data_IF_178065797908
#
_entry.id   IF_178065797908
#
_cell.length_a   1.000
_cell.length_b   1.000
_cell.length_c   1.000
_cell.angle_alpha   90.00
_cell.angle_beta   90.00
_cell.angle_gamma   90.00
#
_symmetry.space_group_name_H-M   'P 1'
#
loop_
_entity.id
_entity.type
_entity.pdbx_description
1 polymer ?
#
# COMPACT_ATOMS: atom_id res chain seq x y z
N UNK A 1 -47.17 -13.00 9.26
CA UNK A 1 -46.26 -11.55 9.56
C UNK A 1 -45.63 -11.20 10.24
N UNK A 2 -44.62 -12.65 10.11
CA UNK A 2 -43.31 -13.04 11.16
C UNK A 2 -42.14 -13.07 10.14
N UNK A 3 -40.90 -12.17 10.07
CA UNK A 3 -39.93 -11.74 9.39
C UNK A 3 -39.41 -10.78 10.20
N UNK A 4 -39.96 -9.77 10.44
CA UNK A 4 -39.34 -8.53 10.67
C UNK A 4 -38.72 -8.39 11.79
N UNK A 5 -38.99 -8.94 13.23
CA UNK A 5 -38.68 -9.09 14.12
C UNK A 5 -36.86 -9.44 14.48
N UNK A 6 -36.63 -10.82 13.93
CA UNK A 6 -35.36 -11.49 13.65
C UNK A 6 -34.22 -11.58 12.90
N UNK A 7 -34.59 -10.05 12.58
CA UNK A 7 -33.55 -9.41 11.57
C UNK A 7 -32.92 -7.96 12.38
N UNK A 8 -33.02 -7.45 13.14
CA UNK A 8 -32.46 -6.35 14.19
C UNK A 8 -32.25 -6.97 15.59
N UNK A 9 -31.99 -7.98 16.13
CA UNK A 9 -31.73 -8.28 17.05
C UNK A 9 -30.09 -9.02 17.20
N UNK A 10 -29.76 -9.53 15.67
CA UNK A 10 -28.51 -10.00 15.82
C UNK A 10 -27.74 -9.12 15.22
N UNK A 11 -27.71 -7.91 15.18
CA UNK A 11 -26.87 -6.84 14.41
C UNK A 11 -26.33 -6.40 15.94
N UNK A 12 -26.73 -6.29 16.81
CA UNK A 12 -26.29 -6.07 18.56
C UNK A 12 -25.35 -6.69 18.70
N UNK A 13 -25.42 -8.18 18.49
CA UNK A 13 -24.06 -9.07 19.35
C UNK A 13 -22.97 -9.00 18.37
N UNK A 14 -22.69 -8.80 16.44
CA UNK A 14 -21.78 -8.68 16.49
C UNK A 14 -21.14 -6.99 16.39
N UNK A 15 -21.52 -6.39 17.49
CA UNK A 15 -20.91 -5.20 17.76
C UNK A 15 -20.40 -5.58 19.26
N UNK A 16 -20.25 -6.04 20.37
CA UNK A 16 -19.91 -6.38 21.53
C UNK A 16 -18.76 -7.90 21.08
N UNK A 17 -18.67 -8.50 19.75
CA UNK A 17 -17.71 -9.33 19.52
C UNK A 17 -16.52 -8.42 19.00
N UNK A 18 -16.67 -7.56 18.66
CA UNK A 18 -15.18 -6.32 17.99
C UNK A 18 -14.88 -5.88 19.08
N UNK A 19 -15.02 -5.80 20.22
CA UNK A 19 -14.45 -5.16 21.24
C UNK A 19 -13.02 -5.70 21.98
N UNK A 20 -12.81 -7.11 21.53
CA UNK A 20 -11.67 -7.35 22.42
C UNK A 20 -10.51 -7.86 21.39
N UNK A 21 -10.77 -7.00 20.40
CA UNK A 21 -8.81 -7.56 19.28
C UNK A 21 -8.68 -5.94 18.74
N UNK A 22 -9.06 -4.84 19.12
CA UNK A 22 -8.47 -3.39 18.82
C UNK A 22 -7.48 -3.07 19.81
N UNK A 23 -6.93 -3.72 20.97
CA UNK A 23 -5.64 -3.01 21.59
C UNK A 23 -4.55 -3.61 20.88
N UNK A 24 -4.09 -4.97 20.53
CA UNK A 24 -3.28 -5.73 20.09
C UNK A 24 -2.36 -4.83 18.82
N UNK A 25 -3.67 -5.20 17.67
CA UNK A 25 -3.26 -4.25 16.18
C UNK A 25 -3.30 -2.95 16.49
N UNK A 26 -3.61 -2.16 17.45
CA UNK A 26 -3.77 -0.82 17.65
C UNK A 26 -2.07 -0.50 17.99
N UNK A 27 -1.54 -1.05 19.83
CA UNK A 27 -0.74 -1.57 20.28
C UNK A 27 0.68 -1.73 18.87
N UNK A 28 0.72 -2.12 18.24
CA UNK A 28 2.09 -2.77 17.02
C UNK A 28 1.59 -1.26 15.92
N UNK A 29 0.64 -0.85 15.84
CA UNK A 29 0.44 0.32 14.18
C UNK A 29 1.42 1.19 15.23
N UNK A 30 1.19 1.45 16.59
CA UNK A 30 1.73 3.03 17.43
C UNK A 30 3.49 2.47 17.61
N UNK A 31 3.51 0.96 17.89
CA UNK A 31 5.14 0.70 18.05
C UNK A 31 5.88 1.41 16.47
N UNK A 32 5.03 0.70 15.33
CA UNK A 32 5.80 0.68 14.15
C UNK A 32 5.43 2.53 13.89
N UNK A 33 4.87 3.27 14.19
CA UNK A 33 4.16 4.19 14.30
C UNK A 33 6.04 5.30 14.79
N UNK A 34 6.15 5.07 15.84
CA UNK A 34 7.46 5.57 16.68
C UNK A 34 8.51 5.01 15.88
N UNK A 35 8.76 3.77 15.63
CA UNK A 35 10.06 3.31 14.67
C UNK A 35 9.88 4.16 13.20
N UNK A 36 8.80 4.47 12.92
CA UNK A 36 8.90 4.99 11.54
C UNK A 36 9.40 6.64 11.66
N UNK A 37 9.31 7.10 12.85
CA UNK A 37 9.82 8.44 13.13
C UNK A 37 11.25 8.64 13.47
N UNK A 38 11.84 7.25 13.07
CA UNK A 38 13.40 7.68 13.19
C UNK A 38 14.54 7.79 11.28
N UNK A 39 15.08 8.87 11.53
CA UNK A 39 15.22 9.59 10.61
C UNK A 39 15.85 8.45 9.21
N UNK A 40 15.93 7.57 9.02
CA UNK A 40 16.66 6.77 8.40
C UNK A 40 15.56 5.48 7.98
N UNK A 41 14.21 5.69 8.35
CA UNK A 41 13.06 4.96 8.35
C UNK A 41 12.29 5.61 7.65
N UNK A 42 11.93 7.31 7.87
CA UNK A 42 11.37 7.73 7.62
C UNK A 42 11.69 8.37 5.91
N UNK A 43 12.87 8.21 5.70
CA UNK A 43 13.81 8.40 4.50
C UNK A 43 13.29 7.87 3.48
N UNK A 44 13.32 6.33 4.23
CA UNK A 44 13.47 5.18 3.43
C UNK A 44 11.90 4.80 3.38
N UNK A 45 10.75 5.17 3.65
CA UNK A 45 9.39 5.19 3.55
C UNK A 45 9.04 6.37 2.51
N UNK A 46 9.48 7.93 2.35
CA UNK A 46 9.75 8.84 1.80
C UNK A 46 10.27 8.49 0.46
N UNK A 47 10.96 7.78 0.39
CA UNK A 47 11.57 7.03 -0.90
C UNK A 47 10.99 6.21 -1.79
N UNK A 48 10.22 4.92 -0.71
CA UNK A 48 9.42 3.98 -1.26
C UNK A 48 7.76 4.47 -1.88
N UNK A 49 7.18 5.64 -1.01
CA UNK A 49 5.96 6.09 -1.69
C UNK A 49 5.59 5.97 -2.76
N UNK A 50 6.40 7.20 -3.52
CA UNK A 50 6.48 7.40 -4.72
C UNK A 50 6.36 6.26 -5.72
N UNK A 51 6.88 5.10 -5.64
CA UNK A 51 7.41 4.29 -6.06
C UNK A 51 5.81 3.55 -6.05
N UNK A 52 5.21 2.98 -5.23
CA UNK A 52 4.26 2.41 -5.02
C UNK A 52 2.84 3.40 -5.79
N UNK A 53 3.09 4.60 -5.15
CA UNK A 53 1.88 5.69 -5.67
C UNK A 53 1.87 5.65 -7.46
N UNK A 54 3.01 5.71 -8.35
CA UNK A 54 3.55 5.50 -9.23
C UNK A 54 2.95 4.08 -9.87
N UNK A 55 3.18 3.06 -9.57
CA UNK A 55 3.21 1.66 -10.20
C UNK A 55 1.59 1.70 -9.98
N UNK A 56 0.74 1.96 -9.39
CA UNK A 56 -0.72 1.63 -8.78
C UNK A 56 -1.41 3.16 -9.34
N UNK A 57 -1.36 3.73 -9.98
CA UNK A 57 -1.66 5.05 -10.40
C UNK A 57 -1.52 4.90 -11.75
N UNK A 58 -0.73 3.93 -12.30
CA UNK A 58 -0.72 3.44 -13.80
C UNK A 58 -1.70 2.07 -14.13
N UNK A 59 -2.94 2.12 -14.50
CA UNK A 59 -2.93 0.74 -15.08
C UNK A 59 -2.02 0.45 -15.82
N UNK A 60 -1.46 0.63 -17.12
CA UNK A 60 -0.48 -0.09 -17.61
C UNK A 60 0.48 -0.29 -17.24
N UNK A 61 0.87 0.14 -16.49
CA UNK A 61 2.55 -0.03 -15.50
C UNK A 61 1.99 -1.07 -14.74
N UNK A 62 0.75 -0.72 -14.02
CA UNK A 62 0.26 -2.05 -12.68
C UNK A 62 0.49 -3.52 -13.81
N UNK A 63 -0.30 -3.24 -14.95
CA UNK A 63 -0.69 -4.53 -15.59
C UNK A 63 1.20 -5.19 -16.26
N UNK A 64 1.55 -4.15 -16.64
CA UNK A 64 3.51 -4.27 -17.17
C UNK A 64 4.14 -5.33 -15.76
N UNK A 65 3.78 -4.64 -14.48
CA UNK A 65 4.86 -5.28 -13.41
C UNK A 65 3.83 -6.14 -13.02
N UNK A 66 2.61 -6.83 -13.43
CA UNK A 66 1.83 -8.36 -12.76
C UNK A 66 2.74 -9.22 -13.93
N UNK A 67 3.23 -8.88 -15.35
CA UNK A 67 4.14 -10.19 -16.15
C UNK A 67 5.60 -10.10 -15.72
N UNK A 68 5.90 -9.44 -14.74
CA UNK A 68 7.39 -9.48 -14.31
C UNK A 68 7.24 -10.05 -12.70
N UNK A 69 6.12 -9.53 -11.89
CA UNK A 69 6.02 -9.98 -10.74
C UNK A 69 5.60 -11.47 -10.45
N UNK A 70 5.78 -12.48 -9.70
CA UNK A 70 4.97 -13.79 -9.35
C UNK A 70 3.52 -13.76 -8.32
N UNK A 71 3.99 -12.62 -7.54
CA UNK A 71 2.98 -11.94 -6.30
C UNK A 71 2.45 -10.24 -6.20
N UNK A 72 1.40 -10.00 -6.83
CA UNK A 72 1.41 -8.70 -6.43
C UNK A 72 1.88 -8.40 -5.15
N UNK A 73 2.38 -6.73 -5.98
CA UNK A 73 2.92 -5.99 -4.79
C UNK A 73 1.88 -5.96 -3.27
N UNK A 74 2.17 -5.31 -2.08
CA UNK A 74 0.89 -5.79 -1.14
C UNK A 74 0.60 -4.47 -1.35
N UNK A 75 -0.60 -4.16 -1.50
CA UNK A 75 -1.61 -3.39 -1.81
C UNK A 75 -1.81 -2.57 -0.73
N UNK A 76 -1.42 -1.37 0.07
CA UNK A 76 -1.16 -0.78 1.10
C UNK A 76 -1.68 0.23 1.04
N UNK A 77 -3.21 0.83 1.42
CA UNK A 77 -4.31 1.84 1.47
C UNK A 77 -3.22 2.76 1.97
N UNK A 78 -3.70 4.39 2.12
CA UNK A 78 -2.69 5.27 2.57
C UNK A 78 -3.28 4.80 4.23
N UNK A 79 -3.10 4.08 4.84
CA UNK A 79 -3.16 4.20 6.19
C UNK A 79 -2.64 3.62 7.38
N UNK A 80 -2.20 4.17 8.11
CA UNK A 80 -1.37 3.84 9.36
C UNK A 80 -0.26 2.66 9.60
N UNK A 81 0.82 3.27 9.32
CA UNK A 81 2.41 2.15 9.68
C UNK A 81 2.26 1.14 9.23
N UNK A 82 1.66 -0.04 9.72
CA UNK A 82 2.18 -1.28 9.57
C UNK A 82 2.23 -1.82 7.65
N UNK A 83 0.78 -1.01 7.47
CA UNK A 83 1.12 -1.11 5.34
C UNK A 83 2.20 -0.88 5.08
N UNK A 84 2.64 0.09 5.18
CA UNK A 84 4.06 1.07 4.97
C UNK A 84 5.19 0.60 4.94
N UNK A 85 5.37 -0.50 6.03
CA UNK A 85 6.02 -1.52 6.18
C UNK A 85 6.11 -2.70 5.51
N UNK A 86 4.85 -3.12 5.57
CA UNK A 86 4.78 -4.37 4.29
C UNK A 86 4.54 -4.19 2.97
N UNK A 87 4.72 -2.97 2.80
CA UNK A 87 4.64 -2.44 1.26
C UNK A 87 6.18 -2.35 0.45
N UNK A 88 7.16 -1.82 2.04
CA UNK A 88 8.67 -1.35 1.75
C UNK A 88 8.78 -2.96 1.61
N UNK A 89 8.57 -3.84 2.84
CA UNK A 89 8.96 -5.12 2.57
C UNK A 89 8.59 -6.50 0.87
N UNK A 90 7.60 -5.47 0.49
CA UNK A 90 7.28 -6.53 -1.03
C UNK A 90 7.73 -5.45 -2.30
N UNK A 91 8.35 -4.53 -2.05
CA UNK A 91 9.43 -3.81 -2.46
C UNK A 91 10.65 -4.60 -2.71
N UNK A 92 10.88 -4.47 -1.70
CA UNK A 92 12.54 -5.19 -1.30
C UNK A 92 12.80 -6.42 -1.81
N UNK A 93 11.92 -7.26 -1.41
CA UNK A 93 11.77 -8.44 -1.60
C UNK A 93 11.50 -8.94 -3.32
N UNK A 94 10.69 -8.08 -3.86
CA UNK A 94 10.71 -7.95 -5.38
C UNK A 94 11.61 -7.44 -5.96
N UNK A 95 12.59 -6.59 -5.48
CA UNK A 95 13.49 -5.54 -5.97
C UNK A 95 13.91 -5.47 -7.58
N UNK A 96 14.80 -6.98 -7.70
CA UNK A 96 15.00 -7.61 -8.41
C UNK A 96 14.31 -7.51 -10.28
N UNK A 97 12.83 -7.95 -9.66
CA UNK A 97 11.72 -7.80 -11.11
C UNK A 97 11.43 -6.64 -11.34
N UNK A 98 11.32 -5.95 -10.13
CA UNK A 98 11.42 -4.31 -9.93
C UNK A 98 11.98 -3.52 -10.78
N UNK A 99 13.36 -4.20 -10.64
CA UNK A 99 14.69 -3.34 -11.91
C UNK A 99 14.49 -3.55 -12.93
N UNK A 100 14.24 -4.93 -13.34
CA UNK A 100 13.57 -5.62 -14.88
C UNK A 100 12.94 -4.63 -15.25
N UNK A 101 11.83 -4.62 -14.53
CA UNK A 101 10.20 -3.64 -14.86
C UNK A 101 11.13 -1.85 -15.16
N UNK A 102 11.22 -1.42 -14.66
CA UNK A 102 12.35 -0.11 -14.77
C UNK A 102 13.37 -0.08 -16.00
N UNK A 103 13.64 -1.37 -16.44
CA UNK A 103 14.91 -0.99 -17.26
C UNK A 103 14.10 -1.71 -18.97
N UNK A 104 12.38 -2.29 -18.38
CA UNK A 104 12.21 -3.11 -19.91
C UNK A 104 11.97 -1.49 -20.52
N UNK A 105 11.97 -1.90 -22.28
CA UNK A 105 11.77 -1.17 -23.53
C UNK A 105 10.19 -0.95 -23.32
N UNK A 106 9.72 -2.07 -22.66
CA UNK A 106 7.83 -1.43 -22.60
C UNK A 106 7.72 -0.41 -22.16
N UNK A 107 8.24 0.04 -20.57
CA UNK A 107 8.23 0.91 -19.77
C UNK A 107 8.80 2.29 -20.23
N UNK A 108 10.10 1.39 -20.94
CA UNK A 108 10.93 3.05 -21.47
C UNK A 108 10.06 4.00 -22.83
N UNK A 109 9.42 3.42 -23.45
CA UNK A 109 7.88 3.69 -24.14
C UNK A 109 7.16 4.35 -23.59
N UNK A 110 6.44 3.75 -22.74
CA UNK A 110 5.58 4.97 -21.80
C UNK A 110 6.01 6.35 -21.39
N UNK A 111 7.08 6.61 -22.23
CA UNK A 111 7.74 8.04 -21.76
C UNK A 111 7.11 9.03 -21.23
N UNK A 112 5.64 8.76 -21.94
CA UNK A 112 4.77 10.16 -21.62
C UNK A 112 4.59 9.94 -20.44
N UNK A 113 4.31 9.06 -19.59
CA UNK A 113 3.93 9.07 -17.81
C UNK A 113 5.54 9.26 -17.25
N UNK A 114 6.90 9.29 -17.96
CA UNK A 114 8.09 9.63 -16.86
C UNK A 114 7.52 11.63 -16.91
N UNK A 115 7.30 12.21 -18.15
CA UNK A 115 7.11 13.44 -18.14
C UNK A 115 6.74 13.84 -16.83
N UNK A 116 7.65 14.53 -15.42
CA UNK A 116 7.34 15.22 -14.70
C UNK A 116 6.69 16.56 -15.41
N UNK A 117 5.15 16.95 -15.04
CA UNK A 117 4.78 18.20 -15.27
C UNK A 117 5.25 19.06 -14.60
N UNK A 118 6.34 19.76 -14.76
CA UNK A 118 7.18 20.69 -14.12
C UNK A 118 6.47 21.99 -14.18
N UNK A 119 5.78 21.89 -13.12
CA UNK A 119 6.07 24.01 -12.58
C UNK A 119 6.63 24.26 -11.24
N UNK A 120 7.95 24.87 -11.34
CA UNK A 120 8.26 25.18 -10.78
C UNK A 120 7.48 26.68 -10.38
N UNK A 121 7.07 27.06 -9.87
CA UNK A 121 6.36 28.52 -9.58
C UNK A 121 7.19 29.19 -8.58
N UNK A 122 8.24 30.23 -8.42
CA UNK A 122 8.32 31.37 -8.09
C UNK A 122 8.35 31.18 -6.47
#
# INVERSE_FOLDING_TARGET
MEAHWMYRHDRCMDRQKRKGSDDFAHTIDLMLEDIGKLPIIDQTIAKGKPVAVFIYAHTRVLALMRKFLVKDLVRSGITRFAPAYLNLKSLQDNKKELQKLFRSDELNEMDHLRKAKGKNTA
#
